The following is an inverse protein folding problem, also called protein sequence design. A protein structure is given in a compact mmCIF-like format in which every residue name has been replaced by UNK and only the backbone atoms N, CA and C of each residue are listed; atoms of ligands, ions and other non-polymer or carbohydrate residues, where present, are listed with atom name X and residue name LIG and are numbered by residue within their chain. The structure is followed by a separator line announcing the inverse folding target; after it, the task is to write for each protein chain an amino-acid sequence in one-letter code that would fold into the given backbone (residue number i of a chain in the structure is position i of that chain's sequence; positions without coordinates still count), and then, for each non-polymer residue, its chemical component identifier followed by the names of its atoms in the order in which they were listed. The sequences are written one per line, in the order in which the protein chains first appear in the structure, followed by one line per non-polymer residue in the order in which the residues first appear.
data_IF_974947538308
#
_entry.id   IF_974947538308
#
_cell.length_a   1.000
_cell.length_b   1.000
_cell.length_c   1.000
_cell.angle_alpha   90.00
_cell.angle_beta   90.00
_cell.angle_gamma   90.00
#
_symmetry.space_group_name_H-M   'P 1'
#
loop_
_entity.id
_entity.type
_entity.pdbx_description
1 polymer ?
#
# COMPACT_ATOMS: atom_id res chain seq x y z
N UNK A 1 11.13 -26.02 22.72
CA UNK A 1 11.03 -27.33 21.35
C UNK A 1 9.67 -26.52 21.15
N UNK A 2 8.59 -25.91 21.86
CA UNK A 2 7.22 -26.26 20.39
C UNK A 2 7.29 -24.65 19.90
N UNK A 3 7.86 -23.27 20.64
CA UNK A 3 8.31 -22.23 20.24
C UNK A 3 9.31 -22.39 19.24
N UNK A 4 10.60 -23.27 19.09
CA UNK A 4 11.85 -23.33 18.03
C UNK A 4 11.09 -23.91 16.67
N UNK A 5 10.03 -24.79 17.18
CA UNK A 5 9.21 -25.27 15.67
C UNK A 5 8.60 -24.09 15.05
N UNK A 6 7.69 -23.15 16.25
CA UNK A 6 7.05 -22.03 15.45
C UNK A 6 7.83 -21.24 14.59
N UNK A 7 9.17 -20.83 15.50
CA UNK A 7 9.95 -19.35 15.03
C UNK A 7 10.00 -19.96 13.55
N UNK A 8 11.01 -21.83 13.77
CA UNK A 8 11.43 -21.80 12.01
C UNK A 8 10.96 -21.94 11.34
N UNK A 9 9.35 -22.64 11.54
CA UNK A 9 8.27 -22.15 10.51
C UNK A 9 7.78 -21.28 9.89
N UNK A 10 7.65 -20.34 10.88
CA UNK A 10 7.53 -18.79 10.34
C UNK A 10 8.50 -18.31 9.13
N UNK A 11 9.97 -18.58 9.85
CA UNK A 11 11.58 -18.27 8.82
C UNK A 11 11.19 -19.01 7.95
N UNK A 12 11.06 -20.17 7.45
CA UNK A 12 11.11 -20.78 6.21
C UNK A 12 9.86 -20.70 5.47
N UNK A 13 8.71 -20.34 6.08
CA UNK A 13 7.44 -19.41 5.23
C UNK A 13 8.24 -18.21 4.80
N UNK A 14 8.33 -16.93 5.92
CA UNK A 14 9.08 -15.67 5.50
C UNK A 14 10.40 -15.80 4.21
N UNK A 15 11.25 -17.09 3.90
CA UNK A 15 12.09 -16.89 2.87
C UNK A 15 11.12 -17.27 1.45
N UNK A 16 10.21 -18.49 2.17
CA UNK A 16 9.02 -18.79 0.77
C UNK A 16 8.90 -17.33 0.08
N UNK A 17 8.25 -16.57 0.73
CA UNK A 17 7.65 -15.75 0.58
C UNK A 17 8.33 -14.91 0.02
N UNK A 18 9.24 -14.34 0.76
CA UNK A 18 10.58 -13.49 0.03
C UNK A 18 11.12 -14.41 -1.31
N UNK A 19 11.01 -14.77 -1.54
CA UNK A 19 12.00 -15.73 -2.93
C UNK A 19 10.53 -15.50 -4.09
N UNK A 20 9.34 -16.04 -3.77
CA UNK A 20 8.32 -15.75 -4.76
C UNK A 20 7.92 -14.20 -4.88
N UNK A 21 8.00 -12.88 -4.02
CA UNK A 21 7.41 -12.42 -4.08
C UNK A 21 8.81 -11.71 -4.97
N UNK A 22 10.30 -12.12 -5.30
CA UNK A 22 11.54 -11.02 -5.71
C UNK A 22 11.38 -11.76 -7.27
N UNK A 23 10.95 -13.42 -7.71
CA UNK A 23 11.00 -13.75 -8.66
C UNK A 23 9.54 -13.03 -9.41
N UNK A 24 8.45 -13.04 -8.52
CA UNK A 24 7.16 -11.80 -9.27
C UNK A 24 7.30 -10.73 -9.39
N UNK A 25 8.25 -10.27 -9.40
CA UNK A 25 8.37 -8.43 -9.41
C UNK A 25 9.05 -8.23 -10.78
N UNK A 26 10.35 -9.54 -11.12
CA UNK A 26 11.00 -9.91 -11.94
C UNK A 26 10.09 -9.72 -13.56
N UNK A 27 9.24 -11.05 -13.01
CA UNK A 27 8.77 -12.20 -13.94
C UNK A 27 7.54 -11.82 -14.30
N UNK A 28 7.05 -10.82 -13.76
CA UNK A 28 5.28 -10.77 -14.05
C UNK A 28 5.32 -9.05 -15.56
N UNK A 29 4.68 -9.50 -16.59
CA UNK A 29 4.22 -8.69 -17.33
C UNK A 29 3.56 -6.68 -17.07
N UNK A 30 2.89 -6.98 -16.37
CA UNK A 30 1.85 -5.62 -16.22
C UNK A 30 1.98 -5.20 -14.65
N UNK A 31 2.43 -4.02 -14.71
CA UNK A 31 2.79 -3.41 -13.78
C UNK A 31 2.19 -3.85 -12.26
N UNK A 32 0.68 -3.55 -12.38
CA UNK A 32 0.11 -3.55 -11.28
C UNK A 32 -0.11 -5.23 -10.61
N UNK A 33 0.37 -6.14 -11.97
CA UNK A 33 0.26 -7.88 -11.20
C UNK A 33 1.41 -7.66 -10.51
N UNK A 34 2.71 -6.93 -10.75
CA UNK A 34 4.10 -6.86 -10.17
C UNK A 34 3.95 -5.93 -9.00
N UNK A 35 2.68 -4.99 -9.12
CA UNK A 35 2.97 -4.41 -7.01
C UNK A 35 2.04 -5.75 -6.15
N UNK A 36 1.23 -6.62 -6.84
CA UNK A 36 0.61 -7.69 -5.81
C UNK A 36 2.13 -8.71 -5.33
N UNK A 37 3.10 -8.96 -6.26
CA UNK A 37 4.04 -10.08 -5.78
C UNK A 37 4.94 -9.50 -4.67
N UNK A 38 5.06 -7.81 -4.87
CA UNK A 38 5.56 -7.29 -3.78
C UNK A 38 5.20 -7.25 -2.20
N UNK A 39 3.96 -6.48 -2.42
CA UNK A 39 3.27 -6.80 -1.24
C UNK A 39 2.95 -8.19 -0.48
N UNK A 40 2.64 -9.13 -1.30
CA UNK A 40 2.93 -9.97 -0.39
C UNK A 40 4.04 -10.76 -0.11
N UNK A 41 4.76 -10.41 -0.56
CA UNK A 41 6.21 -10.49 0.00
C UNK A 41 6.26 -10.11 1.22
N UNK A 42 6.05 -8.56 1.60
CA UNK A 42 6.23 -7.84 2.58
C UNK A 42 5.51 -7.78 3.61
N UNK A 43 3.86 -8.93 3.13
CA UNK A 43 3.03 -9.20 4.34
C UNK A 43 3.17 -10.23 4.95
N UNK A 44 3.76 -11.53 4.23
CA UNK A 44 3.71 -12.88 4.76
C UNK A 44 4.77 -13.04 4.71
N UNK A 45 6.01 -12.48 3.83
CA UNK A 45 7.71 -12.55 4.00
C UNK A 45 8.43 -12.21 5.28
N UNK A 46 8.57 -10.61 5.38
CA UNK A 46 8.84 -9.64 6.18
C UNK A 46 8.03 -10.00 7.33
N UNK A 47 6.71 -9.75 7.37
CA UNK A 47 6.06 -9.90 8.58
C UNK A 47 6.43 -11.49 9.51
N UNK A 48 6.14 -12.54 8.11
CA UNK A 48 6.50 -13.77 9.30
C UNK A 48 7.61 -13.52 9.84
N UNK A 49 8.74 -12.93 9.41
CA UNK A 49 10.55 -13.05 10.16
C UNK A 49 10.15 -11.92 11.27
N UNK A 50 8.91 -10.39 11.44
CA UNK A 50 8.88 -10.05 12.33
C UNK A 50 8.25 -10.80 13.42
N UNK A 51 7.01 -11.84 13.36
CA UNK A 51 6.58 -12.43 14.14
C UNK A 51 7.45 -13.17 14.44
N UNK A 52 8.28 -13.87 13.83
CA UNK A 52 9.40 -14.85 14.35
C UNK A 52 10.75 -14.26 15.71
N UNK A 53 10.53 -12.94 14.73
CA UNK A 53 11.66 -12.53 15.77
C UNK A 53 11.07 -11.98 17.34
N UNK A 54 9.68 -11.40 16.96
CA UNK A 54 9.22 -11.10 18.36
C UNK A 54 9.12 -12.29 19.15
N UNK A 55 8.62 -13.68 18.52
CA UNK A 55 8.32 -14.56 19.80
C UNK A 55 9.82 -15.24 19.85
N UNK A 56 11.13 -14.80 19.49
CA UNK A 56 12.14 -15.55 19.70
C UNK A 56 12.50 -14.45 21.15
N UNK A 57 12.66 -12.77 20.82
CA UNK A 57 12.70 -11.99 22.08
C UNK A 57 11.79 -12.12 22.84
N UNK A 58 10.92 -12.54 23.36
CA UNK A 58 9.88 -12.60 24.52
C UNK A 58 10.33 -13.83 24.94
N UNK A 59 10.02 -15.51 24.28
CA UNK A 59 10.39 -16.56 24.82
C UNK A 59 12.50 -17.21 25.31
N UNK A 60 12.99 -16.41 24.44
CA UNK A 60 13.99 -17.22 24.56
C UNK A 60 15.29 -15.65 25.34
N UNK A 61 15.02 -14.61 24.98
CA UNK A 61 16.02 -13.39 25.34
C UNK A 61 15.54 -12.95 26.80
N UNK A 62 13.99 -12.75 27.05
CA UNK A 62 13.37 -12.16 27.98
C UNK A 62 13.59 -10.25 28.13
N UNK A 63 13.75 -9.93 26.85
CA UNK A 63 14.15 -8.55 27.33
C UNK A 63 12.97 -8.09 25.92
N UNK A 64 12.39 -7.23 26.05
CA UNK A 64 11.94 -6.56 24.58
C UNK A 64 12.52 -5.52 24.26
N UNK A 65 12.86 -5.29 23.37
CA UNK A 65 13.47 -4.26 22.43
C UNK A 65 12.91 -3.44 21.79
N UNK A 66 12.74 -2.08 21.59
CA UNK A 66 11.99 -1.67 21.01
C UNK A 66 12.38 -1.07 19.59
N UNK A 67 13.53 -1.36 19.41
CA UNK A 67 14.09 -1.29 18.08
C UNK A 67 13.77 -2.19 17.14
N UNK A 68 13.23 -3.00 17.69
CA UNK A 68 12.65 -4.23 16.48
C UNK A 68 10.87 -4.12 16.58
N UNK A 69 10.61 -3.53 17.21
CA UNK A 69 8.87 -3.25 17.05
C UNK A 69 9.34 -1.99 16.37
N UNK A 70 10.06 -0.72 16.12
CA UNK A 70 10.15 0.18 15.56
C UNK A 70 10.73 0.07 13.93
N UNK A 71 11.31 -0.88 13.78
CA UNK A 71 11.55 -1.71 12.28
C UNK A 71 10.55 -2.38 11.98
N UNK A 72 9.76 -3.08 12.53
CA UNK A 72 8.87 -3.81 12.10
C UNK A 72 7.29 -2.71 11.86
N UNK A 73 7.41 -1.52 12.62
CA UNK A 73 6.32 -0.98 12.31
C UNK A 73 6.58 0.27 11.47
N UNK A 74 7.48 0.37 10.91
CA UNK A 74 7.79 1.25 9.52
C UNK A 74 7.92 0.50 8.80
N UNK A 75 8.27 -0.61 8.84
CA UNK A 75 8.64 -1.61 7.29
C UNK A 75 6.82 -1.70 6.74
N UNK A 76 5.94 -1.80 8.02
CA UNK A 76 4.42 -2.51 7.86
C UNK A 76 3.83 -1.25 7.85
N UNK A 77 4.58 -0.09 7.81
CA UNK A 77 3.67 1.30 7.15
C UNK A 77 3.81 1.70 5.59
N UNK A 78 5.45 1.56 5.65
CA UNK A 78 5.91 2.30 4.23
C UNK A 78 5.58 1.12 3.08
N UNK A 79 5.63 0.47 3.06
CA UNK A 79 5.46 -0.79 1.89
C UNK A 79 3.58 -0.29 1.51
N UNK A 80 2.49 -0.20 2.26
CA UNK A 80 1.24 0.08 1.76
C UNK A 80 1.43 1.41 1.13
N UNK A 81 1.78 2.36 2.06
CA UNK A 81 1.72 3.81 1.58
C UNK A 81 2.18 3.71 0.20
N UNK A 82 3.53 3.32 0.25
CA UNK A 82 4.47 3.07 -1.21
C UNK A 82 3.47 2.21 -2.73
N UNK A 83 2.80 1.65 -1.85
CA UNK A 83 1.94 0.38 -2.98
C UNK A 83 0.87 1.51 -3.26
N UNK A 84 0.13 2.16 -2.37
CA UNK A 84 -0.86 2.74 -2.51
C UNK A 84 -0.57 4.32 -4.13
N UNK A 85 0.88 4.95 -3.95
CA UNK A 85 1.22 5.66 -4.37
C UNK A 85 1.90 5.31 -6.00
N UNK A 86 2.21 4.17 -5.58
CA UNK A 86 2.49 3.38 -6.88
C UNK A 86 1.68 2.60 -7.96
N UNK A 87 0.33 2.63 -6.78
CA UNK A 87 -0.79 2.23 -7.72
C UNK A 87 -1.80 3.35 -8.38
N UNK A 88 -1.74 4.41 -7.52
CA UNK A 88 -1.92 6.09 -8.02
C UNK A 88 -1.29 6.38 -9.21
N UNK A 89 -0.28 6.70 -9.05
CA UNK A 89 0.36 7.01 -10.24
C UNK A 89 0.15 6.36 -11.78
N UNK A 90 0.21 4.66 -11.41
CA UNK A 90 0.16 4.13 -12.19
C UNK A 90 -1.54 3.92 -13.17
N UNK A 91 -2.44 4.36 -12.36
CA UNK A 91 -3.76 4.61 -12.82
C UNK A 91 -3.70 6.47 -13.59
N UNK A 92 -2.57 7.25 -13.02
CA UNK A 92 -3.18 8.68 -13.86
C UNK A 92 -1.69 8.27 -15.30
N UNK A 93 -0.94 7.30 -15.06
CA UNK A 93 0.03 7.53 -16.34
C UNK A 93 -0.90 6.70 -17.48
N UNK A 94 -1.07 5.54 -17.01
CA UNK A 94 -2.14 4.57 -18.33
C UNK A 94 -3.17 4.60 -18.91
N UNK A 95 -4.06 5.59 -17.67
CA UNK A 95 -5.38 6.00 -18.19
C UNK A 95 -5.85 7.40 -18.75
N UNK A 96 -5.96 7.45 -19.56
CA UNK A 96 -6.24 8.63 -20.26
C UNK A 96 -7.78 9.12 -19.83
N UNK A 97 -8.32 10.26 -19.58
CA UNK A 97 -10.13 10.93 -19.17
C UNK A 97 -10.43 10.44 -20.80
N UNK A 98 -10.03 10.15 -21.60
CA UNK A 98 -10.58 9.88 -22.64
C UNK A 98 -10.78 8.09 -23.21
N UNK A 99 -10.01 7.08 -22.60
CA UNK A 99 -9.93 6.00 -22.68
C UNK A 99 -11.01 5.21 -21.49
N UNK A 100 -11.88 6.09 -20.72
CA UNK A 100 -12.96 5.72 -19.78
C UNK A 100 -14.20 5.23 -20.17
N UNK A 101 -15.06 4.46 -19.79
CA UNK A 101 -16.66 4.58 -20.00
C UNK A 101 -17.46 6.08 -20.04
N UNK A 102 -18.49 6.69 -20.24
CA UNK A 102 -18.85 8.08 -19.67
C UNK A 102 -19.52 7.45 -18.24
N UNK A 103 -19.27 8.94 -17.49
CA UNK A 103 -20.07 8.62 -16.20
C UNK A 103 -21.42 8.55 -15.90
N UNK A 104 -21.82 9.25 -17.05
CA UNK A 104 -23.11 9.67 -17.29
C UNK A 104 -24.03 11.08 -16.70
N UNK A 105 -22.85 11.63 -16.10
CA UNK A 105 -22.76 12.69 -15.51
C UNK A 105 -22.37 13.68 -16.41
N UNK A 106 -22.38 15.01 -16.10
CA UNK A 106 -21.36 16.23 -16.75
C UNK A 106 -19.79 16.08 -16.08
N UNK A 107 -19.87 15.30 -15.20
CA UNK A 107 -18.77 15.44 -14.61
C UNK A 107 -17.51 14.20 -15.03
N UNK A 108 -16.50 14.35 -14.90
CA UNK A 108 -15.36 13.77 -15.60
C UNK A 108 -14.91 13.03 -13.86
N UNK A 109 -14.48 11.60 -14.39
CA UNK A 109 -14.31 10.47 -13.08
C UNK A 109 -13.45 11.17 -11.48
N UNK A 110 -13.97 10.91 -10.49
CA UNK A 110 -13.38 11.66 -9.26
C UNK A 110 -12.24 11.36 -9.01
N UNK A 111 -11.06 10.53 -9.99
CA UNK A 111 -9.89 10.85 -9.99
C UNK A 111 -9.12 12.10 -11.10
N UNK A 112 -10.01 12.38 -11.59
CA UNK A 112 -9.57 14.03 -12.40
C UNK A 112 -10.41 15.00 -12.09
N UNK A 113 -10.98 14.87 -11.17
CA UNK A 113 -12.22 15.97 -10.89
C UNK A 113 -11.41 16.97 -9.89
N UNK A 114 -11.20 18.37 -10.62
CA UNK A 114 -10.20 19.48 -9.82
C UNK A 114 -10.80 19.66 -8.36
N UNK A 115 -10.10 19.87 -7.67
CA UNK A 115 -10.43 20.58 -6.21
C UNK A 115 -11.63 21.55 -6.29
N UNK A 116 -11.41 22.35 -7.22
CA UNK A 116 -11.98 23.74 -7.14
C UNK A 116 -13.52 22.93 -7.41
N UNK A 117 -14.01 21.78 -9.24
CA UNK A 117 -15.01 21.51 -9.46
C UNK A 117 -15.87 20.75 -8.13
N UNK A 118 -15.01 20.03 -7.37
CA UNK A 118 -14.98 19.53 -6.32
C UNK A 118 -16.19 20.34 -5.19
N UNK A 119 -15.22 21.10 -4.82
CA UNK A 119 -15.67 22.58 -3.96
C UNK A 119 -17.12 23.43 -3.97
N UNK A 120 -17.18 23.59 -5.28
CA UNK A 120 -18.17 23.71 -5.78
C UNK A 120 -19.79 23.09 -5.87
N UNK A 121 -19.22 22.37 -5.47
CA UNK A 121 -20.50 21.06 -5.50
C UNK A 121 -20.72 20.92 -3.38
N UNK A 122 -19.82 20.90 -2.94
CA UNK A 122 -20.26 20.19 -1.68
C UNK A 122 -20.19 21.74 -0.80
N UNK A 123 -19.92 23.13 -1.46
CA UNK A 123 -20.37 23.93 -0.82
C UNK A 123 -20.60 25.04 -2.03
N UNK A 124 -22.73 25.26 -1.76
CA UNK A 124 -23.00 25.53 -2.70
C UNK A 124 -22.92 27.44 -2.35
N UNK A 125 -22.55 27.58 -1.47
CA UNK A 125 -22.25 28.77 -0.24
C UNK A 125 -20.90 29.68 -0.96
N UNK A 126 -19.65 29.03 -1.29
CA UNK A 126 -18.54 29.02 -1.68
C UNK A 126 -18.75 29.65 -3.26
N UNK A 127 -19.41 29.02 -4.18
CA UNK A 127 -19.45 29.37 -5.48
C UNK A 127 -20.27 30.54 -5.60
N UNK A 128 -21.52 31.22 -4.56
CA UNK A 128 -21.30 31.96 -4.55
C UNK A 128 -20.74 33.31 -4.39
N UNK A 129 -19.93 33.02 -3.54
CA UNK A 129 -19.28 33.90 -2.72
C UNK A 129 -17.90 34.73 -3.90
N UNK A 130 -17.47 33.50 -4.66
CA UNK A 130 -16.37 33.60 -5.49
C UNK A 130 -16.79 34.12 -6.98
N UNK A 131 -18.01 33.86 -7.29
CA UNK A 131 -18.70 34.47 -8.49
C UNK A 131 -18.88 35.94 -8.14
N UNK A 132 -19.34 36.45 -7.23
CA UNK A 132 -19.64 37.57 -6.74
C UNK A 132 -17.63 39.00 -6.36
N UNK A 133 -16.98 37.92 -6.51
CA UNK A 133 -15.58 38.80 -5.99
C UNK A 133 -15.17 38.73 -7.98
N UNK A 134 -15.63 38.20 -8.77
CA UNK A 134 -14.79 38.37 -10.11
C UNK A 134 -15.66 39.17 -11.25
N UNK A 135 -16.56 39.90 -11.01
CA UNK A 135 -17.85 40.26 -11.47
C UNK A 135 -17.03 41.83 -11.63
#
# INVERSE_FOLDING_TARGET
MVVEILISACLVISGIFGLVGSIGLIKLPDPMMRLHAPTKATTLGVGGALVASMLYFEFVVGRFSFHELMITLFLFLTAPITGHFIAKTHLHLGHKPEDLPPTGSDRPWASYESDEARAAVETPESAASEAARKG
#
